data_IF_403139866631
#
_entry.id   IF_403139866631
#
_cell.length_a   1.000
_cell.length_b   1.000
_cell.length_c   1.000
_cell.angle_alpha   90.00
_cell.angle_beta   90.00
_cell.angle_gamma   90.00
#
_symmetry.space_group_name_H-M   'P 1'
#
loop_
_entity.id
_entity.type
_entity.pdbx_description
1 polymer ?
#
# COMPACT_ATOMS: atom_id res chain seq x y z
N UNK A 1 9.60 3.74 22.78
CA UNK A 1 8.25 2.60 23.15
C UNK A 1 8.72 1.24 22.63
N UNK A 2 8.16 0.50 24.13
CA UNK A 2 7.97 -0.90 23.72
C UNK A 2 7.19 -1.28 22.83
N UNK A 3 7.54 -2.13 21.91
CA UNK A 3 6.36 -2.73 20.36
C UNK A 3 4.66 -2.86 21.33
N UNK A 4 5.05 -3.56 22.07
CA UNK A 4 3.45 -3.56 22.86
C UNK A 4 2.98 -2.53 23.09
N UNK A 5 3.33 -1.18 23.58
CA UNK A 5 2.67 -0.05 24.14
C UNK A 5 2.62 0.79 22.72
N UNK A 6 3.24 0.58 21.56
CA UNK A 6 2.73 1.46 20.66
C UNK A 6 1.55 0.49 19.24
N UNK A 7 1.30 -0.69 19.78
CA UNK A 7 0.00 -1.00 18.74
C UNK A 7 -0.99 -0.96 19.81
N UNK A 8 -1.36 -0.41 21.20
CA UNK A 8 -1.99 -0.45 22.06
C UNK A 8 -2.49 1.36 21.64
N UNK A 9 -1.22 2.27 21.53
CA UNK A 9 -1.67 3.45 20.90
C UNK A 9 -2.32 3.48 19.66
N UNK A 10 -1.75 2.37 18.68
CA UNK A 10 -2.18 2.64 17.06
C UNK A 10 -3.64 2.43 17.01
N UNK A 11 -4.04 1.29 17.72
CA UNK A 11 -5.01 0.83 18.17
C UNK A 11 -6.17 1.65 18.64
N UNK A 12 -5.95 2.25 19.85
CA UNK A 12 -6.46 3.42 20.58
C UNK A 12 -6.41 4.90 19.65
N UNK A 13 -5.96 4.87 18.79
CA UNK A 13 -5.73 6.19 17.58
C UNK A 13 -7.07 5.72 16.51
N UNK A 14 -6.83 4.76 15.92
CA UNK A 14 -7.33 4.05 15.23
C UNK A 14 -8.58 4.15 15.65
N UNK A 15 -9.29 3.49 16.62
CA UNK A 15 -10.51 3.56 17.39
C UNK A 15 -11.23 4.71 17.61
N UNK A 16 -10.47 5.97 17.99
CA UNK A 16 -10.92 7.10 18.31
C UNK A 16 -10.94 7.91 17.08
N UNK A 17 -9.90 7.53 16.17
CA UNK A 17 -10.38 8.68 14.95
C UNK A 17 -11.56 8.01 14.35
N UNK A 18 -11.86 6.78 14.08
CA UNK A 18 -13.17 6.63 13.35
C UNK A 18 -14.67 6.76 14.12
N UNK A 19 -14.27 6.83 15.53
CA UNK A 19 -15.47 7.24 16.37
C UNK A 19 -15.53 9.09 15.45
N UNK A 20 -14.21 9.61 15.99
CA UNK A 20 -14.29 11.14 15.78
C UNK A 20 -15.30 11.78 14.57
N UNK A 21 -14.16 10.81 13.17
CA UNK A 21 -14.71 10.71 11.85
C UNK A 21 -16.36 10.45 11.79
N UNK A 22 -16.95 9.65 12.45
CA UNK A 22 -18.36 9.30 12.11
C UNK A 22 -18.93 10.50 12.80
N UNK A 23 -18.77 11.05 14.02
CA UNK A 23 -19.48 12.52 14.46
C UNK A 23 -19.51 13.34 13.70
N UNK A 24 -18.46 13.81 13.18
CA UNK A 24 -18.07 15.12 13.43
C UNK A 24 -18.46 15.22 11.82
N UNK A 25 -18.65 14.35 10.55
CA UNK A 25 -18.73 14.02 9.17
C UNK A 25 -20.17 13.44 9.06
N UNK A 26 -20.82 13.97 8.43
CA UNK A 26 -22.39 13.71 8.09
C UNK A 26 -22.40 13.40 6.53
N UNK A 27 -21.82 13.75 6.00
CA UNK A 27 -21.81 13.48 4.26
C UNK A 27 -20.57 12.55 4.19
N UNK A 28 -21.37 11.47 3.11
CA UNK A 28 -20.64 10.38 2.69
C UNK A 28 -19.33 10.53 1.86
N UNK A 29 -18.84 12.13 1.09
CA UNK A 29 -17.86 12.22 0.28
C UNK A 29 -16.83 12.08 0.76
N UNK A 30 -16.60 12.92 2.18
CA UNK A 30 -15.09 12.51 2.84
C UNK A 30 -15.03 11.20 3.55
N UNK A 31 -16.16 10.32 3.57
CA UNK A 31 -15.10 9.08 3.25
C UNK A 31 -15.01 8.62 1.84
N UNK A 32 -15.43 8.54 1.55
CA UNK A 32 -14.76 8.02 0.28
C UNK A 32 -13.54 8.64 -0.27
N UNK A 33 -13.49 9.62 -0.05
CA UNK A 33 -11.86 10.76 -0.16
C UNK A 33 -11.39 10.18 0.73
N UNK A 34 -11.20 9.73 1.88
CA UNK A 34 -10.76 9.62 3.09
C UNK A 34 -10.29 7.55 3.08
N UNK A 35 -11.18 6.70 2.28
CA UNK A 35 -10.93 5.56 1.88
C UNK A 35 -10.36 5.56 0.94
N UNK A 36 -9.85 6.36 -0.21
CA UNK A 36 -8.47 6.39 -1.11
C UNK A 36 -7.48 6.65 -0.51
N UNK A 37 -7.45 7.68 0.55
CA UNK A 37 -5.70 8.30 1.20
C UNK A 37 -5.75 6.81 2.10
N UNK A 38 -6.70 6.30 2.93
CA UNK A 38 -6.20 5.36 3.79
C UNK A 38 -5.60 3.98 2.34
N UNK A 39 -6.46 3.90 1.09
CA UNK A 39 -5.59 3.38 0.37
C UNK A 39 -4.26 3.15 0.35
N UNK A 40 -4.14 4.35 -0.44
CA UNK A 40 -2.24 4.57 -0.57
C UNK A 40 -1.37 4.50 0.60
N UNK A 41 -2.06 5.09 1.62
CA UNK A 41 -1.24 4.63 3.11
C UNK A 41 -0.86 3.17 3.02
N UNK A 42 -2.06 2.45 2.68
CA UNK A 42 -1.57 0.86 2.90
C UNK A 42 -0.75 0.62 1.52
N UNK A 43 -0.59 0.71 0.52
CA UNK A 43 -0.19 0.36 -1.03
C UNK A 43 1.59 1.21 -0.91
N UNK A 44 1.67 2.45 -0.26
CA UNK A 44 2.71 3.09 -0.14
C UNK A 44 3.58 2.68 0.85
N UNK A 45 2.42 2.48 1.72
CA UNK A 45 3.77 1.43 3.04
C UNK A 45 4.52 -0.05 2.49
N UNK A 46 2.93 -1.19 1.75
CA UNK A 46 3.70 -2.31 1.09
C UNK A 46 4.80 -1.78 0.00
N UNK A 47 4.49 -0.90 -0.74
CA UNK A 47 5.86 -1.00 -1.62
C UNK A 47 6.98 -0.25 -0.81
N UNK A 48 7.03 0.63 0.03
CA UNK A 48 8.33 1.07 1.04
C UNK A 48 8.66 -0.21 2.05
N UNK A 49 8.37 -1.59 1.90
CA UNK A 49 9.02 -2.60 2.63
C UNK A 49 9.95 -3.24 1.85
N UNK A 50 9.20 -3.30 0.32
CA UNK A 50 10.34 -3.37 -0.66
C UNK A 50 11.30 -2.50 -1.07
N UNK A 51 10.44 -1.20 -1.97
CA UNK A 51 11.61 -0.02 -2.53
C UNK A 51 12.23 0.19 -1.46
N UNK A 52 11.77 0.93 -0.12
CA UNK A 52 12.50 2.20 0.38
C UNK A 52 13.57 0.77 1.39
N UNK A 53 13.02 -0.10 1.66
CA UNK A 53 14.06 -0.97 2.88
C UNK A 53 14.57 -1.56 2.35
N UNK A 54 14.65 -2.30 0.82
CA UNK A 54 15.55 -3.11 0.75
C UNK A 54 16.17 -2.17 -1.07
N UNK A 55 15.96 -1.41 -1.27
CA UNK A 55 16.33 -0.52 -2.51
C UNK A 55 15.91 -1.23 -3.76
N UNK A 56 14.77 -2.27 -3.82
CA UNK A 56 14.57 -3.02 -5.26
C UNK A 56 13.02 -1.93 -5.32
N UNK A 57 12.89 -1.32 -6.44
CA UNK A 57 11.98 -0.49 -6.97
C UNK A 57 10.87 -1.26 -7.72
N UNK A 58 9.80 -1.44 -7.67
CA UNK A 58 8.74 -2.69 -7.97
C UNK A 58 7.81 -1.70 -8.19
N UNK A 59 7.57 -1.94 -9.68
CA UNK A 59 6.59 -1.52 -10.44
C UNK A 59 5.12 -2.08 -10.97
N UNK A 60 5.03 -3.45 -10.09
CA UNK A 60 4.07 -4.22 -10.17
C UNK A 60 3.19 -3.96 -9.32
N UNK A 61 3.10 -3.03 -8.57
CA UNK A 61 2.00 -2.41 -7.56
C UNK A 61 0.14 -3.10 -7.80
N UNK A 62 -0.13 -2.57 -9.19
CA UNK A 62 -1.06 -2.41 -9.80
C UNK A 62 -1.68 -3.94 -10.25
N UNK A 63 -0.33 -4.51 -10.34
CA UNK A 63 -0.75 -5.99 -10.46
C UNK A 63 -1.36 -7.07 -9.08
N UNK A 64 -0.42 -6.88 -8.19
CA UNK A 64 -0.44 -7.39 -6.59
C UNK A 64 -2.30 -6.36 -5.86
N UNK A 65 -2.30 -5.50 -6.45
CA UNK A 65 -4.03 -4.54 -6.13
C UNK A 65 -4.97 -5.44 -6.93
N UNK A 66 -5.32 -5.70 -8.36
CA UNK A 66 -5.57 -6.05 -8.67
C UNK A 66 -6.08 -7.81 -8.33
N UNK A 67 -4.73 -8.26 -8.34
CA UNK A 67 -5.22 -9.44 -7.98
C UNK A 67 -6.04 -9.65 -6.66
N UNK A 68 -5.70 -9.03 -5.51
CA UNK A 68 -6.42 -8.45 -4.27
C UNK A 68 -8.06 -8.54 -4.60
N UNK A 69 -8.17 -7.33 -5.40
CA UNK A 69 -9.96 -6.92 -6.59
C UNK A 69 -10.25 -8.29 -7.13
N UNK A 70 -9.85 -9.17 -8.00
CA UNK A 70 -9.84 -9.94 -8.35
C UNK A 70 -10.65 -11.20 -7.18
N UNK A 71 -9.64 -11.57 -6.66
CA UNK A 71 -9.38 -12.44 -5.37
C UNK A 71 -10.93 -12.61 -4.66
N UNK A 72 -11.35 -11.07 -4.46
CA UNK A 72 -12.80 -10.95 -3.76
C UNK A 72 -14.07 -10.97 -5.02
N UNK A 73 -14.09 -11.01 -6.25
CA UNK A 73 -14.47 -11.05 -7.13
C UNK A 73 -14.90 -12.35 -7.37
N UNK A 74 -13.90 -13.42 -7.24
CA UNK A 74 -14.30 -14.81 -7.38
C UNK A 74 -15.16 -15.24 -6.01
N UNK A 75 -14.62 -14.98 -5.02
CA UNK A 75 -15.27 -15.26 -3.62
C UNK A 75 -16.98 -14.65 -3.52
N UNK A 76 -17.18 -13.13 -4.01
CA UNK A 76 -18.30 -12.94 -4.65
C UNK A 76 -19.23 -13.79 -4.92
N UNK A 77 -18.96 -14.45 -5.70
CA UNK A 77 -19.70 -15.27 -7.11
C UNK A 77 -19.53 -16.64 -6.18
N UNK A 78 -18.60 -16.80 -5.83
CA UNK A 78 -18.74 -18.69 -5.08
C UNK A 78 -20.42 -19.02 -4.53
N UNK A 79 -20.83 -18.23 -3.41
CA UNK A 79 -22.30 -18.61 -3.78
C UNK A 79 -23.39 -18.97 -4.43
N UNK A 80 -23.21 -18.73 -5.34
CA UNK A 80 -23.65 -18.45 -6.72
C UNK A 80 -23.55 -19.98 -7.63
N UNK A 81 -22.05 -19.95 -7.64
CA UNK A 81 -21.77 -21.61 -7.58
C UNK A 81 -22.03 -22.30 -7.08
N UNK A 82 -21.45 -22.50 -5.84
CA UNK A 82 -22.07 -24.01 -4.63
C UNK A 82 -23.35 -24.12 -4.95
N UNK A 83 -24.28 -23.53 -5.07
CA UNK A 83 -25.84 -23.44 -5.13
C UNK A 83 -26.08 -23.74 -6.41
N UNK A 84 -25.58 -23.47 -7.99
CA UNK A 84 -25.55 -24.15 -8.99
C UNK A 84 -25.29 -25.32 -9.53
N UNK A 85 -23.93 -25.70 -9.01
CA UNK A 85 -23.68 -26.92 -9.02
C UNK A 85 -23.67 -27.83 -7.91
N UNK A 86 -24.21 -27.65 -6.57
CA UNK A 86 -24.37 -28.52 -5.49
C UNK A 86 -25.66 -27.93 -4.58
N UNK A 87 -26.55 -27.60 -5.55
CA UNK A 87 -27.96 -27.31 -4.58
C UNK A 87 -27.33 -26.98 -2.75
N UNK A 88 -26.53 -26.42 -2.75
CA UNK A 88 -26.46 -25.67 -1.26
C UNK A 88 -26.06 -24.54 -1.03
N UNK A 89 -26.67 -23.91 -0.51
CA UNK A 89 -27.22 -22.47 -0.40
C UNK A 89 -25.76 -22.23 0.89
N UNK A 90 -24.74 -21.23 0.36
CA UNK A 90 -23.83 -20.76 1.73
C UNK A 90 -23.90 -19.26 1.58
N UNK A 91 -23.47 -19.23 2.32
CA UNK A 91 -23.63 -17.80 2.98
C UNK A 91 -22.87 -16.89 2.28
N UNK A 92 -23.07 -15.96 2.26
CA UNK A 92 -22.16 -14.31 1.65
C UNK A 92 -20.86 -14.40 2.67
N UNK A 93 -19.81 -14.65 1.87
CA UNK A 93 -18.49 -14.03 2.36
C UNK A 93 -18.63 -12.81 2.97
N UNK A 94 -17.70 -12.66 4.16
CA UNK A 94 -17.85 -10.92 4.96
C UNK A 94 -16.64 -10.43 4.37
N UNK A 95 -16.51 -9.13 4.03
CA UNK A 95 -15.58 -9.00 3.25
C UNK A 95 -13.84 -8.85 3.77
N UNK A 96 -14.00 -8.89 5.39
CA UNK A 96 -12.83 -9.02 6.13
C UNK A 96 -11.90 -10.07 5.48
N UNK A 97 -12.94 -11.01 5.26
CA UNK A 97 -12.65 -12.47 5.03
C UNK A 97 -11.63 -12.17 3.70
N UNK A 98 -12.21 -11.77 2.64
CA UNK A 98 -12.09 -11.46 1.60
C UNK A 98 -10.79 -10.36 1.16
N UNK A 99 -10.49 -9.71 2.19
CA UNK A 99 -9.35 -9.08 2.34
C UNK A 99 -8.58 -9.98 2.59
N UNK A 100 -8.07 -10.99 3.86
CA UNK A 100 -7.09 -11.29 3.95
C UNK A 100 -6.94 -12.72 3.20
N UNK A 101 -7.87 -13.12 2.24
CA UNK A 101 -7.94 -14.27 0.91
C UNK A 101 -7.33 -13.68 0.07
N UNK A 102 -7.60 -12.01 -0.53
CA UNK A 102 -6.79 -11.49 -1.35
C UNK A 102 -5.54 -10.92 -0.87
N UNK A 103 -5.24 -10.76 0.18
CA UNK A 103 -3.88 -10.80 0.70
C UNK A 103 -2.15 -11.79 0.56
N UNK A 104 -3.20 -13.14 0.55
CA UNK A 104 -2.95 -14.58 0.80
C UNK A 104 -2.51 -14.50 -1.16
N UNK A 105 -3.49 -14.28 -1.46
CA UNK A 105 -3.56 -15.06 -3.53
C UNK A 105 -2.01 -13.84 -4.00
N UNK A 106 -2.54 -12.77 -3.43
CA UNK A 106 -1.50 -11.61 -4.06
C UNK A 106 -0.12 -11.83 -3.75
N UNK A 107 0.23 -12.56 -1.81
CA UNK A 107 1.58 -12.52 -1.73
C UNK A 107 1.63 -14.45 -2.04
N UNK A 108 0.79 -15.46 -2.68
CA UNK A 108 1.75 -16.29 -3.07
C UNK A 108 1.95 -15.85 -4.62
N UNK A 109 1.36 -15.36 -5.70
CA UNK A 109 1.68 -14.27 -6.45
C UNK A 109 3.23 -13.48 -6.59
N UNK A 110 3.37 -12.62 -5.68
CA UNK A 110 4.48 -11.95 -4.87
C UNK A 110 5.33 -12.69 -4.79
N UNK A 111 5.07 -14.58 -4.32
CA UNK A 111 6.19 -15.39 -3.63
C UNK A 111 7.06 -15.70 -5.14
N UNK A 112 5.98 -16.26 -5.83
CA UNK A 112 6.16 -17.15 -7.58
C UNK A 112 6.90 -15.82 -8.19
N UNK A 113 6.41 -14.47 -8.24
CA UNK A 113 7.14 -13.54 -9.39
C UNK A 113 8.86 -13.16 -8.60
N UNK A 114 8.34 -13.15 -7.36
CA UNK A 114 9.91 -12.78 -6.43
C UNK A 114 10.73 -13.77 -6.92
N UNK A 115 10.43 -14.65 -6.91
CA UNK A 115 11.30 -15.94 -7.01
C UNK A 115 12.01 -15.95 -8.65
N UNK A 116 11.34 -15.36 -9.52
CA UNK A 116 11.52 -15.19 -10.72
C UNK A 116 12.39 -14.27 -10.95
N UNK A 117 11.88 -12.87 -10.79
CA UNK A 117 12.48 -11.70 -11.00
C UNK A 117 13.39 -11.17 -10.38
N UNK A 118 13.80 -12.07 -8.82
CA UNK A 118 14.86 -11.33 -7.94
C UNK A 118 16.24 -11.88 -8.16
N UNK A 119 16.24 -12.41 -9.16
CA UNK A 119 17.56 -13.01 -9.97
C UNK A 119 18.12 -11.74 -10.60
N UNK A 120 17.46 -10.90 -10.99
CA UNK A 120 17.36 -9.80 -11.81
C UNK A 120 18.01 -8.70 -10.26
N UNK A 121 18.68 -7.64 -10.96
CA UNK A 121 19.28 -6.51 -10.12
C UNK A 121 18.40 -5.49 -10.71
N UNK A 122 18.92 -4.29 -9.95
CA UNK A 122 18.75 -2.73 -10.13
C UNK A 122 17.71 -2.11 -11.40
N UNK A 123 18.02 -1.75 -12.61
CA UNK A 123 16.47 -1.73 -13.12
C UNK A 123 16.03 -2.84 -14.16
N UNK A 124 16.44 -3.87 -13.90
CA UNK A 124 15.80 -5.08 -15.04
C UNK A 124 14.88 -5.64 -13.91
N UNK A 125 15.19 -5.55 -12.92
CA UNK A 125 14.22 -6.09 -11.73
C UNK A 125 12.96 -5.08 -12.01
N UNK A 126 12.98 -3.40 -11.86
CA UNK A 126 11.93 -3.00 -12.24
C UNK A 126 10.93 -3.13 -13.62
N UNK A 127 11.36 -3.79 -14.82
CA UNK A 127 11.17 -3.55 -16.11
C UNK A 127 10.49 -5.59 -15.79
N UNK A 128 11.09 -5.90 -15.27
CA UNK A 128 10.48 -7.44 -15.33
C UNK A 128 9.39 -7.29 -14.11
N UNK A 129 9.03 -6.50 -13.22
CA UNK A 129 7.91 -6.19 -12.11
C UNK A 129 6.20 -5.63 -12.98
N UNK A 130 7.05 -4.35 -14.17
CA UNK A 130 6.00 -4.52 -14.87
C UNK A 130 5.70 -4.81 -15.92
N UNK A 131 6.45 -5.62 -16.65
CA UNK A 131 6.24 -6.86 -17.97
C UNK A 131 5.36 -7.78 -16.76
N UNK A 132 5.57 -8.30 -15.94
CA UNK A 132 4.45 -9.44 -15.29
C UNK A 132 3.33 -9.00 -14.99
N UNK A 133 3.25 -7.41 -14.71
CA UNK A 133 1.76 -6.87 -14.45
C UNK A 133 1.18 -7.06 -15.93
N UNK A 134 1.93 -6.72 -16.54
CA UNK A 134 0.89 -6.79 -17.78
C UNK A 134 0.59 -8.34 -18.23
N UNK A 135 1.39 -9.10 -18.09
CA UNK A 135 1.02 -10.63 -18.18
C UNK A 135 -0.46 -10.87 -17.11
N UNK A 136 -0.03 -10.80 -15.82
CA UNK A 136 -1.71 -11.08 -15.21
C UNK A 136 -2.63 -10.10 -15.35
N UNK A 137 -2.38 -9.04 -15.79
CA UNK A 137 -3.54 -8.31 -16.71
C UNK A 137 -4.30 -8.94 -17.53
N UNK A 138 -3.45 -9.38 -18.87
CA UNK A 138 -3.95 -10.35 -19.75
C UNK A 138 -4.39 -11.97 -19.66
N UNK A 139 -3.93 -12.29 -18.55
CA UNK A 139 -4.66 -13.39 -18.16
C UNK A 139 -6.16 -13.22 -17.55
N UNK A 140 -6.20 -12.35 -16.74
CA UNK A 140 -7.36 -11.44 -16.42
C UNK A 140 -8.70 -11.35 -17.77
N UNK A 141 -7.90 -10.89 -18.59
CA UNK A 141 -8.61 -10.20 -19.27
C UNK A 141 -9.55 -11.48 -20.55
N UNK A 142 -8.61 -12.75 -20.14
CA UNK A 142 -9.17 -13.49 -20.73
C UNK A 142 -10.08 -14.53 -20.09
N UNK A 143 -9.83 -14.27 -18.87
CA UNK A 143 -10.78 -15.09 -17.59
C UNK A 143 -12.25 -14.60 -18.18
N UNK A 144 -13.41 -14.95 -18.36
CA UNK A 144 -14.39 -15.42 -18.79
C UNK A 144 -15.05 -14.65 -17.22
N UNK A 145 -14.82 -15.74 -16.72
CA UNK A 145 -15.41 -15.84 -15.06
C UNK A 145 -15.36 -14.53 -14.13
N UNK A 146 -14.86 -13.98 -14.23
CA UNK A 146 -14.20 -12.46 -13.31
C UNK A 146 -14.61 -11.33 -14.29
N UNK A 147 -15.43 -11.64 -15.50
CA UNK A 147 -15.91 -10.39 -16.43
C UNK A 147 -15.04 -10.50 -17.68
N UNK A 148 -13.93 -11.32 -17.65
CA UNK A 148 -13.02 -10.86 -18.26
C UNK A 148 -12.41 -9.29 -18.85
N UNK A 149 -12.60 -9.06 -20.24
CA UNK A 149 -12.67 -7.94 -21.08
C UNK A 149 -13.33 -6.87 -20.66
N UNK A 150 -14.70 -7.20 -20.80
CA UNK A 150 -15.88 -6.80 -19.94
C UNK A 150 -16.37 -5.77 -19.08
N UNK A 151 -14.95 -6.63 -17.94
CA UNK A 151 -15.33 -6.44 -16.66
C UNK A 151 -16.42 -6.80 -16.04
N UNK A 152 -16.66 -6.24 -14.76
CA UNK A 152 -17.84 -7.23 -14.20
C UNK A 152 -18.41 -5.92 -13.22
N UNK A 153 -19.77 -5.77 -12.50
CA UNK A 153 -20.99 -5.32 -11.61
C UNK A 153 -20.58 -5.58 -10.40
N UNK A 154 -20.14 -5.22 -9.38
CA UNK A 154 -20.46 -5.59 -8.07
C UNK A 154 -21.64 -4.82 -7.66
N UNK A 155 -22.65 -5.41 -6.85
CA UNK A 155 -23.65 -4.71 -5.90
C UNK A 155 -23.59 -5.02 -4.55
N UNK A 156 -23.79 -3.67 -4.01
CA UNK A 156 -23.12 -3.49 -2.86
C UNK A 156 -24.63 -4.20 -1.79
N UNK A 157 -23.71 -5.13 -0.88
CA UNK A 157 -24.73 -5.12 0.26
C UNK A 157 -25.76 -3.76 0.86
N UNK A 158 -26.78 -4.21 0.76
CA UNK A 158 -27.62 -2.79 1.54
C UNK A 158 -27.73 -2.44 2.76
N UNK A 159 -26.98 -3.30 3.45
CA UNK A 159 -27.19 -3.50 4.96
C UNK A 159 -25.92 -3.20 5.78
N UNK A 160 -25.30 -2.41 5.97
CA UNK A 160 -23.53 -2.42 6.62
C UNK A 160 -23.41 -3.36 8.02
N UNK A 161 -22.70 -3.93 8.05
CA UNK A 161 -22.57 -4.88 9.38
C UNK A 161 -22.34 -3.93 10.22
N UNK A 162 -21.99 -2.88 10.35
CA UNK A 162 -21.46 -1.80 11.78
C UNK A 162 -21.98 -0.25 11.29
N UNK A 163 -23.42 -0.64 11.16
CA UNK A 163 -24.60 0.24 10.85
C UNK A 163 -23.98 1.47 10.16
N UNK A 164 -24.97 2.58 9.53
CA UNK A 164 -24.70 3.29 9.04
C UNK A 164 -24.21 3.07 7.32
N UNK A 165 -23.86 3.96 6.61
CA UNK A 165 -23.67 3.71 5.48
C UNK A 165 -22.23 2.62 4.93
N UNK A 166 -22.35 1.64 3.88
CA UNK A 166 -21.66 0.81 3.08
C UNK A 166 -20.28 1.39 3.38
N UNK A 167 -19.96 2.36 2.57
CA UNK A 167 -19.11 3.53 2.44
C UNK A 167 -18.26 3.46 3.70
N UNK A 168 -18.75 3.69 4.56
CA UNK A 168 -18.25 4.02 5.90
C UNK A 168 -17.91 2.73 6.40
N UNK A 169 -18.65 1.98 6.32
CA UNK A 169 -17.80 0.29 6.67
C UNK A 169 -16.75 0.00 5.71
N UNK A 170 -16.80 0.27 4.17
CA UNK A 170 -15.27 0.26 3.80
C UNK A 170 -14.22 0.95 4.08
N UNK A 171 -14.38 2.16 4.55
CA UNK A 171 -13.62 3.24 5.44
C UNK A 171 -13.02 2.63 6.22
N UNK A 172 -13.76 2.24 7.45
CA UNK A 172 -13.20 1.84 8.66
C UNK A 172 -12.02 0.12 8.38
N UNK A 173 -12.69 -0.40 7.36
CA UNK A 173 -11.99 -1.40 6.81
C UNK A 173 -10.50 -1.16 6.91
N UNK A 174 -10.07 0.17 5.83
CA UNK A 174 -9.26 0.18 5.05
C UNK A 174 -8.64 1.06 6.20
N UNK A 175 -9.09 1.62 7.10
CA UNK A 175 -8.55 1.84 7.96
C UNK A 175 -7.93 1.12 8.96
N UNK A 176 -8.12 -0.20 9.34
CA UNK A 176 -7.58 -0.93 10.20
C UNK A 176 -6.86 -1.31 9.46
N UNK A 177 -6.68 -1.87 8.25
CA UNK A 177 -5.37 -2.05 7.31
C UNK A 177 -4.35 -1.37 7.52
N UNK A 178 -4.93 0.50 7.47
CA UNK A 178 -3.46 1.15 7.55
C UNK A 178 -2.88 1.07 8.77
N UNK A 179 -3.74 1.22 9.50
CA UNK A 179 -2.51 0.82 10.99
C UNK A 179 -2.00 -0.33 11.33
N UNK A 180 -2.71 -1.28 10.68
CA UNK A 180 -1.63 -2.52 10.75
C UNK A 180 -0.66 -2.68 9.68
N UNK A 181 -0.14 -1.99 8.38
CA UNK A 181 0.59 -2.24 7.43
C UNK A 181 1.65 -1.17 8.20
N UNK A 182 0.92 -0.33 8.90
CA UNK A 182 1.97 0.85 9.02
C UNK A 182 2.61 -0.12 10.45
N UNK A 183 2.08 -0.89 11.24
CA UNK A 183 2.39 -1.04 12.51
C UNK A 183 3.57 -2.49 11.93
N UNK A 184 3.41 -3.12 10.94
CA UNK A 184 4.16 -4.39 10.02
C UNK A 184 5.36 -3.58 9.84
N UNK A 185 5.34 -2.33 9.27
CA UNK A 185 6.49 -1.80 8.52
C UNK A 185 7.46 -1.58 10.01
N UNK A 186 6.76 -0.42 10.82
CA UNK A 186 7.76 -0.38 11.74
C UNK A 186 8.43 -1.37 12.46
N UNK A 187 7.62 -2.31 12.69
CA UNK A 187 8.16 -3.24 13.05
C UNK A 187 9.54 -4.18 12.85
N UNK A 188 9.28 -4.73 11.06
CA UNK A 188 10.13 -4.79 10.43
C UNK A 188 11.40 -3.70 10.25
N UNK A 189 11.13 -2.34 10.54
CA UNK A 189 12.02 -1.06 10.40
C UNK A 189 13.00 -1.33 12.00
N UNK A 190 12.70 -2.17 12.82
CA UNK A 190 13.33 -2.59 14.27
C UNK A 190 13.27 -3.61 14.21
N UNK A 191 13.29 -4.62 13.77
CA UNK A 191 13.68 -6.33 13.38
C UNK A 191 15.07 -6.31 12.72
N UNK A 192 15.10 -7.38 13.82
CA UNK A 192 16.54 -7.90 12.57
C UNK A 192 16.68 -8.24 10.85
N UNK A 193 15.20 -8.60 10.52
CA UNK A 193 15.18 -8.09 9.29
C UNK A 193 14.99 -6.86 8.61
N UNK A 194 14.84 -6.14 9.11
CA UNK A 194 15.37 -4.49 8.99
C UNK A 194 16.61 -4.09 8.62
N UNK A 195 17.31 -4.42 9.60
CA UNK A 195 18.69 -4.66 9.69
C UNK A 195 19.63 -5.57 8.07
N UNK A 196 18.90 -6.69 7.99
CA UNK A 196 19.26 -7.48 6.49
C UNK A 196 18.80 -6.32 5.32
N UNK A 197 17.62 -5.93 5.35
CA UNK A 197 16.97 -5.33 4.47
C UNK A 197 17.84 -4.25 3.81
N UNK A 198 18.04 -3.24 5.21
CA UNK A 198 19.30 -2.04 5.46
C UNK A 198 20.11 -2.10 4.42
N UNK A 199 20.94 -3.51 4.83
CA UNK A 199 22.48 -4.26 4.14
C UNK A 199 22.13 -4.64 2.84
N UNK A 200 21.52 -4.77 2.40
CA UNK A 200 21.14 -5.28 0.96
C UNK A 200 20.46 -3.97 0.02
N UNK A 201 20.12 -3.01 0.63
CA UNK A 201 19.90 -1.75 0.06
C UNK A 201 21.28 -0.73 -0.18
N UNK A 202 22.29 -1.36 0.95
CA UNK A 202 23.33 -0.74 0.99
C UNK A 202 24.36 -0.79 -0.22
N UNK A 203 24.66 -2.01 0.42
CA UNK A 203 25.20 -2.99 -1.13
C UNK A 203 25.24 -4.38 -0.99
N UNK A 204 24.26 -4.87 -1.88
CA UNK A 204 24.02 -6.72 -1.68
C UNK A 204 24.88 -7.28 -2.11
N UNK A 205 26.26 -7.12 -2.57
CA UNK A 205 27.01 -8.09 -2.83
C UNK A 205 28.19 -7.97 -1.54
N UNK A 206 28.43 -6.58 -0.95
CA UNK A 206 29.18 -7.02 0.20
C UNK A 206 28.15 -7.43 1.77
N UNK A 207 26.59 -7.34 1.12
CA UNK A 207 25.77 -8.08 2.07
C UNK A 207 25.82 -9.23 2.46
N UNK A 208 25.73 -10.06 0.90
CA UNK A 208 26.26 -11.99 0.34
C UNK A 208 27.35 -12.30 1.05
N UNK A 209 28.70 -11.27 0.75
CA UNK A 209 29.95 -11.97 1.29
C UNK A 209 29.99 -11.43 2.32
N UNK A 210 28.96 -10.84 3.42
CA UNK A 210 28.87 -11.14 4.86
C UNK A 210 27.92 -12.02 5.53
N UNK A 211 27.91 -12.99 4.45
CA UNK A 211 26.39 -14.01 5.06
C UNK A 211 25.06 -13.76 5.61
N UNK A 212 24.79 -12.20 4.83
CA UNK A 212 23.50 -12.41 4.66
C UNK A 212 22.50 -12.96 3.95
N UNK A 213 21.55 -13.78 3.78
CA UNK A 213 20.64 -14.67 3.00
C UNK A 213 19.77 -13.40 1.99
N UNK A 214 20.39 -13.14 1.22
CA UNK A 214 19.92 -11.70 0.73
C UNK A 214 18.60 -12.34 -0.44
N UNK A 215 19.09 -13.35 -1.36
CA UNK A 215 17.80 -13.77 -1.77
C UNK A 215 16.55 -14.39 -1.08
N UNK A 216 16.56 -14.91 0.57
CA UNK A 216 15.44 -15.01 1.56
C UNK A 216 14.85 -13.80 1.61
N UNK A 217 15.70 -13.40 2.48
CA UNK A 217 15.27 -11.88 2.70
C UNK A 217 14.53 -10.62 1.90
N UNK A 218 14.99 -10.71 0.21
CA UNK A 218 13.90 -10.19 -0.86
C UNK A 218 12.75 -10.23 -0.91
N UNK A 219 12.67 -12.12 -1.11
CA UNK A 219 11.33 -13.01 -1.27
C UNK A 219 10.27 -12.56 -0.24
N UNK A 220 10.96 -12.68 0.82
CA UNK A 220 10.42 -11.98 2.54
C UNK A 220 9.44 -11.13 2.28
N UNK A 221 10.21 -9.98 1.44
CA UNK A 221 10.02 -8.52 1.17
C UNK A 221 9.12 -8.50 0.24
N UNK A 222 9.18 -9.47 -0.86
CA UNK A 222 8.18 -9.04 -2.19
C UNK A 222 7.06 -9.77 -1.61
N UNK A 223 6.88 -10.71 -0.91
CA UNK A 223 5.65 -11.56 -0.71
C UNK A 223 4.92 -10.57 0.12
N UNK A 224 5.62 -10.62 1.77
CA UNK A 224 4.57 -9.65 2.37
C UNK A 224 3.94 -7.83 1.63
N UNK A 225 5.15 -7.31 0.95
CA UNK A 225 4.35 -6.33 0.13
C UNK A 225 3.28 -6.36 -0.80
N UNK A 226 3.50 -7.57 -1.59
CA UNK A 226 2.63 -7.79 -2.36
C UNK A 226 1.32 -8.22 -1.63
N UNK A 227 1.29 -8.92 -0.18
CA UNK A 227 0.12 -9.44 0.38
C UNK A 227 -0.99 -8.46 1.03
N UNK A 228 0.00 -6.62 1.32
CA UNK A 228 -0.30 -5.56 1.74
C UNK A 228 -1.31 -4.98 0.57
N UNK A 229 -0.17 -5.30 -0.32
CA UNK A 229 -1.19 -4.64 -2.12
C UNK A 229 -2.46 -5.15 -2.01
N UNK A 230 -2.65 -6.61 -2.13
CA UNK A 230 -3.80 -7.55 -2.72
C UNK A 230 -4.70 -7.35 -1.41
N UNK A 231 -4.38 -7.20 -0.18
CA UNK A 231 -5.47 -6.73 0.83
C UNK A 231 -5.81 -5.29 0.69
N UNK A 232 -5.52 -4.32 -0.10
CA UNK A 232 -5.42 -2.75 -0.26
C UNK A 232 -7.07 -3.27 -1.44
N UNK A 233 -6.29 -4.32 -2.27
CA UNK A 233 -7.60 -4.44 -3.35
C UNK A 233 -8.34 -5.06 -3.35
N UNK A 234 -8.41 -5.74 -2.61
CA UNK A 234 -9.78 -6.92 -2.37
C UNK A 234 -10.82 -5.83 -1.72
N UNK A 235 -11.30 -4.77 -1.34
CA UNK A 235 -12.14 -3.87 -0.67
C UNK A 235 -12.71 -3.27 -2.24
N UNK A 236 -11.85 -3.04 -3.35
CA UNK A 236 -12.12 -1.87 -4.53
C UNK A 236 -13.43 -2.58 -5.56
N UNK A 237 -14.10 -3.31 -5.78
CA UNK A 237 -14.83 -4.15 -6.44
C UNK A 237 -16.03 -3.69 -5.41
N UNK A 238 -15.97 -3.22 -4.55
CA UNK A 238 -17.35 -2.64 -3.60
C UNK A 238 -16.75 -1.11 -3.25
N UNK A 239 -15.92 -0.47 -3.66
CA UNK A 239 -16.06 0.77 -3.79
C UNK A 239 -16.59 1.33 -5.02
N UNK A 240 -15.72 0.67 -6.09
CA UNK A 240 -16.16 1.28 -7.73
C UNK A 240 -17.79 0.60 -8.17
N UNK A 241 -18.35 -0.33 -7.19
CA UNK A 241 -19.10 -1.13 -8.11
C UNK A 241 -18.74 -1.67 -9.61
N UNK A 242 -18.31 -0.88 -9.96
CA UNK A 242 -18.09 -1.65 -11.58
C UNK A 242 -16.05 -1.79 -11.27
N UNK A 243 -16.03 -3.37 -11.48
CA UNK A 243 -14.19 -3.36 -11.89
C UNK A 243 -14.38 -3.81 -13.76
N UNK A 244 -13.66 -3.30 -14.21
CA UNK A 244 -12.12 -3.23 -15.49
C UNK A 244 -11.07 -3.64 -15.15
N UNK A 245 -10.56 -4.74 -16.02
CA UNK A 245 -8.87 -4.87 -16.24
C UNK A 245 -8.19 -3.59 -16.23
N UNK A 246 -8.84 -2.44 -17.35
CA UNK A 246 -8.20 -0.97 -17.44
C UNK A 246 -7.83 -0.28 -16.39
N UNK A 247 -8.72 -0.40 -15.66
CA UNK A 247 -8.62 0.39 -14.42
C UNK A 247 -8.17 0.01 -13.17
N UNK A 248 -8.42 -1.41 -13.10
CA UNK A 248 -7.68 -2.05 -12.04
C UNK A 248 -6.25 -2.53 -11.96
N UNK A 249 -5.61 -2.76 -13.18
CA UNK A 249 -3.79 -2.72 -13.15
C UNK A 249 -4.13 -1.09 -13.85
N UNK A 250 -4.48 0.25 -13.61
CA UNK A 250 -3.66 1.18 -13.92
C UNK A 250 -2.24 1.15 -13.36
N UNK A 251 -1.45 2.62 -14.41
CA UNK A 251 0.04 2.24 -13.85
C UNK A 251 0.19 2.82 -12.58
N UNK A 252 -1.27 4.34 -12.42
CA UNK A 252 -1.30 5.32 -11.60
C UNK A 252 -1.10 4.79 -10.34
N UNK A 253 -1.33 3.11 -9.92
CA UNK A 253 -1.64 2.91 -8.54
C UNK A 253 0.83 2.70 -8.28
N UNK A 254 1.57 1.94 -9.43
CA UNK A 254 2.37 1.89 -8.96
C UNK A 254 3.17 3.14 -8.57
N UNK A 255 2.81 4.25 -10.15
CA UNK A 255 3.35 5.72 -9.37
C UNK A 255 3.37 6.65 -8.74
N UNK A 256 2.00 6.63 -7.51
CA UNK A 256 1.02 6.99 -6.44
C UNK A 256 1.86 6.01 -5.26
N UNK A 257 2.39 4.90 -5.22
CA UNK A 257 3.07 4.07 -4.29
C UNK A 257 4.58 4.23 -4.31
N UNK A 258 5.48 4.70 -5.38
CA UNK A 258 6.50 5.22 -5.30
C UNK A 258 6.72 6.56 -4.88
N UNK A 259 6.13 7.44 -5.46
CA UNK A 259 5.87 9.08 -5.28
C UNK A 259 5.85 9.70 -3.98
N UNK A 260 4.63 8.39 -2.97
CA UNK A 260 4.28 8.64 -1.81
C UNK A 260 5.71 8.61 -0.60
N UNK A 261 6.33 7.59 -1.21
CA UNK A 261 7.31 7.20 -0.06
C UNK A 261 8.51 7.96 -0.26
N UNK A 262 8.58 8.37 -1.79
CA UNK A 262 10.07 9.13 -2.10
C UNK A 262 9.70 10.72 -1.72
N UNK A 263 8.47 11.16 -1.83
CA UNK A 263 8.17 12.31 -1.05
C UNK A 263 7.96 12.67 0.26
N UNK A 264 7.18 11.40 1.35
CA UNK A 264 7.58 11.54 2.52
C UNK A 264 9.03 11.56 3.26
N UNK A 265 9.81 10.32 2.78
CA UNK A 265 10.97 9.43 2.98
C UNK A 265 11.02 8.26 2.89
N UNK A 266 11.91 7.44 2.11
CA UNK A 266 11.80 5.74 1.86
C UNK A 266 12.26 5.25 2.99
N UNK A 267 13.26 5.82 3.79
CA UNK A 267 13.70 5.05 4.75
C UNK A 267 13.10 5.23 6.63
N UNK A 268 12.12 5.58 6.44
CA UNK A 268 11.28 5.75 7.40
C UNK A 268 10.09 5.03 7.74
N UNK A 269 9.46 4.49 8.53
CA UNK A 269 8.11 4.00 8.44
C UNK A 269 7.04 5.01 8.53
N UNK A 270 7.41 5.96 8.73
CA UNK A 270 6.56 6.93 8.61
C UNK A 270 6.56 7.99 7.52
N UNK A 271 7.44 7.70 6.64
CA UNK A 271 7.49 8.55 5.54
C UNK A 271 6.30 8.63 4.28
N UNK A 272 6.19 6.74 4.18
CA UNK A 272 5.13 6.69 3.30
C UNK A 272 3.85 7.27 3.90
N UNK A 273 3.43 7.14 5.32
CA UNK A 273 2.13 8.14 5.92
C UNK A 273 2.17 9.47 5.45
N UNK A 274 3.20 10.39 5.95
CA UNK A 274 3.29 11.57 5.58
C UNK A 274 3.35 11.65 4.07
N UNK A 275 3.78 11.16 3.20
CA UNK A 275 3.63 11.52 2.01
C UNK A 275 1.90 10.93 0.97
N UNK A 276 1.95 9.85 1.90
CA UNK A 276 -0.21 9.41 1.57
C UNK A 276 -1.02 10.72 1.42
N UNK A 277 -0.91 11.10 2.84
CA UNK A 277 -1.84 12.30 3.60
C UNK A 277 -1.48 13.61 2.87
N UNK A 278 -0.12 13.43 2.18
CA UNK A 278 -0.47 15.08 1.15
C UNK A 278 -0.57 15.30 0.39
N UNK A 279 0.03 13.96 -0.56
CA UNK A 279 -0.11 14.02 -2.09
C UNK A 279 -1.62 13.09 -2.24
N UNK A 280 -2.19 12.12 -1.18
CA UNK A 280 -3.55 11.57 -1.62
C UNK A 280 -4.43 12.76 -1.15
N UNK A 281 -4.35 14.01 0.10
CA UNK A 281 -5.28 14.59 -0.13
C UNK A 281 -5.18 16.05 -1.26
N UNK A 282 -3.98 16.45 -1.55
CA UNK A 282 -3.86 17.25 -2.79
C UNK A 282 -4.62 16.66 -4.21
N UNK A 283 -4.13 15.27 -4.33
CA UNK A 283 -4.92 14.87 -5.47
C UNK A 283 -6.67 14.80 -5.42
N UNK A 284 -7.31 14.52 -4.41
CA UNK A 284 -8.75 14.45 -4.12
C UNK A 284 -8.75 15.69 -4.31
N UNK A 285 -8.36 17.00 -3.78
CA UNK A 285 -8.61 18.31 -3.84
C UNK A 285 -8.94 18.47 -5.19
N UNK A 286 -8.00 18.08 -6.17
CA UNK A 286 -7.59 18.40 -7.52
C UNK A 286 -8.44 17.62 -8.22
N UNK A 287 -8.66 16.63 -8.06
CA UNK A 287 -9.90 15.86 -8.83
C UNK A 287 -11.41 16.23 -8.51
N UNK A 288 -11.82 17.23 -7.76
CA UNK A 288 -12.90 17.89 -7.45
C UNK A 288 -13.13 19.08 -8.39
N UNK A 289 -11.73 19.68 -7.77
CA UNK A 289 -12.05 21.61 -7.85
C UNK A 289 -11.50 21.65 -9.60
N UNK A 290 -10.64 20.73 -10.10
CA UNK A 290 -10.09 21.02 -11.70
C UNK A 290 -10.22 20.01 -12.36
N UNK A 291 -10.13 18.71 -12.10
CA UNK A 291 -10.30 18.02 -13.39
C UNK A 291 -9.23 16.64 -12.49
N UNK A 292 -10.15 15.25 -12.80
CA UNK A 292 -9.34 13.97 -12.94
C UNK A 292 -8.05 14.01 -13.76
N UNK A 293 -8.18 14.30 -14.75
CA UNK A 293 -6.92 13.95 -16.35
C UNK A 293 -5.63 14.80 -15.55
N UNK A 294 -5.77 16.09 -14.97
CA UNK A 294 -4.73 16.84 -14.18
C UNK A 294 -3.86 16.04 -13.44
N UNK A 295 -4.83 15.07 -12.46
CA UNK A 295 -4.08 14.85 -11.68
C UNK A 295 -2.87 13.84 -11.81
N UNK A 296 -2.76 13.30 -12.90
CA UNK A 296 -1.16 12.99 -13.45
C UNK A 296 0.12 14.06 -13.24
N UNK A 297 -0.34 14.69 -13.90
CA UNK A 297 -0.06 16.05 -14.05
C UNK A 297 0.80 16.82 -12.83
N UNK A 298 -0.34 17.03 -11.57
CA UNK A 298 0.24 17.25 -10.18
C UNK A 298 1.24 16.78 -9.85
N UNK A 299 0.73 15.30 -9.94
CA UNK A 299 1.62 14.33 -8.67
C UNK A 299 2.99 14.40 -10.09
N UNK A 300 3.08 14.48 -11.12
CA UNK A 300 4.40 14.37 -11.60
C UNK A 300 5.63 15.90 -11.53
N UNK A 301 4.59 16.64 -11.38
CA UNK A 301 5.15 18.39 -10.81
C UNK A 301 5.77 18.41 -9.69
N UNK A 302 4.64 17.75 -8.36
CA UNK A 302 5.42 17.46 -7.24
C UNK A 302 6.23 16.70 -7.10
N UNK A 303 6.32 15.41 -7.56
CA UNK A 303 7.36 14.61 -7.73
C UNK A 303 9.01 14.69 -7.88
N UNK A 304 9.28 16.22 -9.03
CA UNK A 304 9.82 16.60 -9.41
C UNK A 304 10.46 17.84 -8.90
N UNK A 305 9.41 18.48 -7.70
CA UNK A 305 9.80 19.96 -7.14
C UNK A 305 9.94 19.24 -5.42
N UNK A 306 9.79 17.68 -5.21
CA UNK A 306 10.07 17.15 -3.96
C UNK A 306 11.78 16.43 -4.43
N UNK A 307 11.62 16.07 -5.26
CA UNK A 307 13.25 15.47 -5.30
C UNK A 307 14.24 16.57 -5.59
N UNK A 308 14.04 17.45 -5.75
CA UNK A 308 15.10 18.84 -6.40
C UNK A 308 15.20 19.17 -4.97
N UNK A 309 13.92 19.60 -4.05
CA UNK A 309 14.40 20.57 -2.45
C UNK A 309 14.58 19.61 -1.78
N UNK A 310 14.34 18.04 -1.71
CA UNK A 310 14.11 17.47 -0.54
C UNK A 310 14.22 16.13 -0.99
N UNK A 311 15.68 15.84 -1.35
CA UNK A 311 15.88 14.14 -1.89
C UNK A 311 15.92 13.24 -0.96
N UNK A 312 15.68 14.04 0.42
CA UNK A 312 15.70 12.66 1.56
C UNK A 312 14.26 12.50 1.78
N UNK A 313 12.95 13.42 0.85
CA UNK A 313 11.98 13.71 1.50
C UNK A 313 11.51 14.46 2.65
N UNK A 314 10.54 14.44 3.56
CA UNK A 314 10.02 15.29 4.00
C UNK A 314 10.65 15.35 5.31
N UNK A 315 10.68 13.47 6.32
CA UNK A 315 10.64 13.42 7.39
C UNK A 315 12.83 13.54 7.14
N UNK A 316 13.08 13.63 6.30
CA UNK A 316 15.01 13.45 6.24
C UNK A 316 15.24 14.57 6.45
N UNK A 317 14.57 16.00 5.82
CA UNK A 317 14.74 17.58 6.15
C UNK A 317 14.40 17.80 7.71
N UNK A 318 13.51 16.69 8.23
CA UNK A 318 13.40 16.89 9.97
C UNK A 318 13.94 16.82 10.55
N UNK A 319 15.04 15.76 10.41
CA UNK A 319 15.84 15.01 11.25
C UNK A 319 17.22 15.61 10.56
N UNK A 320 17.61 15.85 9.35
CA UNK A 320 18.55 16.74 9.42
C UNK A 320 18.41 18.37 10.05
N UNK A 321 17.77 19.31 10.03
CA UNK A 321 17.26 20.20 11.48
C UNK A 321 17.75 19.96 12.59
N UNK A 322 17.21 18.91 13.11
CA UNK A 322 17.02 18.19 14.44
C UNK A 322 18.69 17.95 14.37
N UNK A 323 19.50 17.31 13.74
CA UNK A 323 20.77 17.18 13.98
C UNK A 323 21.55 18.34 14.05
N UNK A 324 21.40 19.47 13.02
CA UNK A 324 22.51 20.42 12.73
C UNK A 324 21.82 21.57 14.48
N UNK A 325 20.51 21.55 14.86
CA UNK A 325 20.46 22.12 16.25
C UNK A 325 21.00 21.81 17.10
N UNK A 326 21.61 19.96 17.46
CA UNK A 326 22.13 19.79 18.31
C UNK A 326 23.14 19.92 18.24
N UNK A 327 23.73 19.84 17.00
CA UNK A 327 25.16 19.72 17.14
C UNK A 327 25.64 21.47 17.18
N UNK A 328 24.53 22.12 16.88
CA UNK A 328 24.74 23.69 17.15
C UNK A 328 24.83 24.09 18.92
N UNK A 329 23.93 23.60 19.79
CA UNK A 329 23.65 23.45 21.17
C UNK A 329 25.02 22.97 21.66
N UNK A 330 25.98 21.78 21.14
CA UNK A 330 26.98 20.94 21.41
C UNK A 330 28.03 22.25 21.71
N UNK A 331 28.38 22.57 20.63
CA UNK A 331 29.16 23.49 19.92
C UNK A 331 29.18 24.59 21.02
N UNK A 332 27.73 25.05 21.46
CA UNK A 332 28.18 26.54 22.45
C UNK A 332 28.06 25.93 23.80
N UNK A 333 27.90 24.28 24.00
CA UNK A 333 28.10 23.65 25.63
C UNK A 333 29.62 23.85 25.95
N UNK A 334 30.47 23.42 24.71
CA UNK A 334 31.61 23.54 24.52
C UNK A 334 33.06 24.83 24.42
N UNK A 335 31.93 25.97 24.16
CA UNK A 335 32.45 27.65 24.70
C UNK A 335 32.21 27.72 25.85
N UNK A 336 31.42 27.24 26.41
CA UNK A 336 30.69 28.06 28.03
C UNK A 336 31.56 27.41 28.69
N UNK A 337 32.60 25.97 28.41
CA UNK A 337 33.33 25.23 29.92
C UNK A 337 34.75 25.84 29.34
N UNK A 338 35.09 26.20 28.45
CA UNK A 338 36.57 26.76 27.63
C UNK A 338 36.67 28.20 28.10
#
# INVERSE_FOLDING_TARGET
MRAGNFWIAAAAFGIAFVVLTRIFFTNEYYFFAAYVVLQYIVLSTAWNILGGYTGYINFGTGAFFAMGAYSSVVMHKMPALTQAWFGVHTPAIPLPVMIVVGGIVSGIVGLGTGYLTLRLRGVFFAIATLALAVVVQTLIVNWDYVGGSRGIYIIRPANAPLGGSYIQYLYTLMLVLAVVSVGIARTIERSTLGLGFAAIRDDELAAEAGGVPTLGLKLIATTLSGALMGMAGAPLPYYVTYLDPGSSFNLAYAVNSVAMPVIGGMTSWIGPVIGSILLGTIQQLATVTISSALNLLIVGLLLIGFVIIAPNGIVGLVQARRRRRAGAVEALAQQRTA
#
